data_IF_480058695285
#
_entry.id   IF_480058695285
#
_cell.length_a   1.000
_cell.length_b   1.000
_cell.length_c   1.000
_cell.angle_alpha   90.00
_cell.angle_beta   90.00
_cell.angle_gamma   90.00
#
_symmetry.space_group_name_H-M   'P 1'
#
loop_
_entity.id
_entity.type
_entity.pdbx_description
1 polymer ?
#
# COMPACT_ATOMS: atom_id res chain seq x y z
N UNK A 1 -43.09 -34.49 13.93
CA UNK A 1 -41.48 -34.60 13.28
C UNK A 1 -41.08 -32.92 12.76
N UNK A 2 -40.71 -32.06 13.64
CA UNK A 2 -40.55 -30.97 13.29
C UNK A 2 -39.49 -30.42 14.24
N UNK A 3 -38.32 -30.81 14.88
CA UNK A 3 -37.52 -30.37 15.66
C UNK A 3 -36.28 -30.03 15.76
N UNK A 4 -35.42 -30.71 14.58
CA UNK A 4 -34.40 -30.90 14.25
C UNK A 4 -33.55 -29.70 13.23
N UNK A 5 -34.05 -28.90 12.47
CA UNK A 5 -33.98 -27.20 11.93
C UNK A 5 -33.38 -26.21 13.06
N UNK A 6 -33.71 -26.51 14.37
CA UNK A 6 -33.93 -25.11 15.31
C UNK A 6 -32.37 -25.29 15.75
N UNK A 7 -31.86 -26.29 15.73
CA UNK A 7 -30.40 -26.41 16.76
C UNK A 7 -29.27 -26.13 15.85
N UNK A 8 -29.32 -26.32 14.25
CA UNK A 8 -28.16 -26.15 13.67
C UNK A 8 -27.85 -24.31 13.46
N UNK A 9 -28.92 -23.73 13.23
CA UNK A 9 -28.50 -22.16 12.94
C UNK A 9 -28.33 -21.28 14.47
N UNK A 10 -28.78 -22.26 15.52
CA UNK A 10 -28.80 -21.52 16.93
C UNK A 10 -26.92 -21.53 17.73
N UNK A 11 -26.11 -22.82 16.53
CA UNK A 11 -24.26 -23.04 16.96
C UNK A 11 -23.82 -22.44 16.27
N UNK A 12 -24.17 -22.31 14.47
CA UNK A 12 -23.36 -21.36 13.93
C UNK A 12 -23.42 -19.88 14.39
N UNK A 13 -24.78 -19.63 15.19
CA UNK A 13 -25.05 -18.02 15.21
C UNK A 13 -23.71 -17.64 16.74
N UNK A 14 -24.12 -18.71 17.47
CA UNK A 14 -23.24 -19.25 18.70
C UNK A 14 -21.67 -18.23 18.28
N UNK A 15 -21.03 -19.48 17.63
CA UNK A 15 -19.55 -19.54 17.49
C UNK A 15 -19.50 -17.82 16.99
N UNK A 16 -20.03 -17.40 15.92
CA UNK A 16 -20.10 -16.03 15.02
C UNK A 16 -20.26 -14.49 16.29
N UNK A 17 -20.98 -14.83 17.22
CA UNK A 17 -20.64 -14.17 18.23
C UNK A 17 -19.56 -14.17 19.39
N UNK A 18 -19.23 -15.66 19.55
CA UNK A 18 -17.99 -15.69 20.11
C UNK A 18 -16.72 -15.04 19.56
N UNK A 19 -16.53 -15.01 18.48
CA UNK A 19 -15.18 -14.49 17.44
C UNK A 19 -15.38 -12.85 17.42
N UNK A 20 -16.39 -12.61 17.37
CA UNK A 20 -16.69 -11.17 17.19
C UNK A 20 -16.42 -10.36 18.81
N UNK A 21 -17.09 -11.14 20.44
CA UNK A 21 -16.12 -10.76 21.38
C UNK A 21 -15.29 -10.92 21.52
N UNK A 22 -14.64 -11.67 21.12
CA UNK A 22 -12.90 -12.01 21.37
C UNK A 22 -12.30 -10.93 20.29
N UNK A 23 -12.55 -10.33 18.67
CA UNK A 23 -12.10 -9.73 18.10
C UNK A 23 -12.10 -8.47 19.32
N UNK A 24 -13.27 -8.02 20.20
CA UNK A 24 -13.83 -6.56 20.85
C UNK A 24 -12.91 -6.87 22.13
N UNK A 25 -12.61 -7.94 22.85
CA UNK A 25 -11.70 -7.87 23.77
C UNK A 25 -9.92 -7.92 22.94
N UNK A 26 -9.57 -8.53 22.27
CA UNK A 26 -8.02 -8.10 21.46
C UNK A 26 -7.62 -6.56 21.48
N UNK A 27 -8.94 -5.78 20.74
CA UNK A 27 -8.96 -4.67 20.80
C UNK A 27 -8.75 -3.60 22.14
N UNK A 28 -9.48 -3.68 22.78
CA UNK A 28 -9.57 -3.44 24.51
C UNK A 28 -8.57 -3.98 25.41
N UNK A 29 -7.76 -4.97 25.12
CA UNK A 29 -7.06 -5.29 26.20
C UNK A 29 -5.49 -5.06 25.27
N UNK A 30 -5.33 -5.01 23.90
CA UNK A 30 -4.57 -4.89 23.40
C UNK A 30 -3.85 -4.17 22.45
N UNK A 31 -4.51 -3.53 21.52
CA UNK A 31 -4.49 -2.80 20.37
C UNK A 31 -4.99 -0.97 21.05
N UNK A 32 -5.62 -0.63 21.95
CA UNK A 32 -6.14 0.35 22.39
C UNK A 32 -6.21 0.58 23.56
N UNK A 33 -5.90 -0.34 23.99
CA UNK A 33 -5.37 -0.46 25.60
C UNK A 33 -4.62 0.65 26.32
N UNK A 34 -5.11 1.61 27.29
CA UNK A 34 -4.71 2.64 28.04
C UNK A 34 -3.38 1.74 29.02
N UNK A 35 -3.43 0.73 29.74
CA UNK A 35 -2.45 0.06 30.10
C UNK A 35 -2.63 -1.66 29.87
N UNK A 36 -1.71 -1.53 28.61
CA UNK A 36 -1.36 -2.82 28.34
C UNK A 36 -0.48 -3.84 29.06
N UNK A 37 -1.22 -4.96 29.02
CA UNK A 37 -0.12 -6.33 29.91
C UNK A 37 -0.22 -7.71 29.34
N UNK A 38 1.09 -7.82 29.50
CA UNK A 38 1.15 -9.22 28.26
C UNK A 38 0.35 -10.51 29.30
N UNK A 39 -0.38 -10.77 30.02
CA UNK A 39 -0.85 -11.52 30.64
C UNK A 39 -2.83 -11.85 29.97
N UNK A 40 -3.42 -10.06 30.33
CA UNK A 40 -4.28 -9.64 29.68
C UNK A 40 -4.49 -10.40 27.99
N UNK A 41 -3.25 -10.16 27.45
CA UNK A 41 -3.12 -10.49 26.12
C UNK A 41 -3.34 -11.97 25.63
N UNK A 42 -2.66 -12.62 26.55
CA UNK A 42 -2.38 -13.97 26.27
C UNK A 42 -3.33 -14.60 26.94
N UNK A 43 -4.39 -14.37 28.10
CA UNK A 43 -5.52 -15.23 28.27
C UNK A 43 -6.37 -14.49 26.81
N UNK A 44 -6.65 -13.25 26.31
CA UNK A 44 -7.39 -13.24 25.41
C UNK A 44 -7.24 -14.33 24.02
N UNK A 45 -5.98 -14.37 23.77
CA UNK A 45 -5.18 -15.39 22.53
C UNK A 45 -5.31 -16.20 22.96
N UNK A 46 -5.36 -16.92 24.17
CA UNK A 46 -5.60 -18.73 24.88
C UNK A 46 -6.81 -18.95 24.25
N UNK A 47 -7.68 -18.07 24.41
CA UNK A 47 -9.24 -18.35 24.70
C UNK A 47 -9.32 -18.48 22.98
N UNK A 48 -8.99 -17.35 22.33
CA UNK A 48 -9.23 -17.23 20.76
C UNK A 48 -8.83 -18.61 19.86
N UNK A 49 -7.58 -19.20 20.69
CA UNK A 49 -7.10 -20.54 20.34
C UNK A 49 -7.72 -21.95 20.68
N UNK A 50 -8.14 -22.10 21.57
CA UNK A 50 -9.23 -22.87 22.05
C UNK A 50 -10.44 -22.89 20.94
N UNK A 51 -11.12 -21.67 21.49
CA UNK A 51 -12.06 -21.88 19.82
C UNK A 51 -11.81 -22.03 18.72
N UNK A 52 -10.41 -22.10 18.43
CA UNK A 52 -10.25 -22.00 17.07
C UNK A 52 -10.26 -23.59 16.65
N UNK A 53 -9.08 -23.86 17.66
CA UNK A 53 -9.11 -25.59 17.56
C UNK A 53 -10.28 -26.66 17.82
N UNK A 54 -11.15 -25.87 18.79
CA UNK A 54 -12.45 -26.74 18.78
C UNK A 54 -13.38 -26.91 17.76
N UNK A 55 -13.34 -25.96 17.09
CA UNK A 55 -14.17 -25.33 15.47
C UNK A 55 -13.16 -26.25 14.70
N UNK A 56 -12.48 -26.43 14.22
CA UNK A 56 -11.79 -26.99 13.46
C UNK A 56 -11.41 -28.16 13.69
N UNK A 57 -11.79 -28.87 14.65
CA UNK A 57 -11.61 -30.86 15.29
C UNK A 57 -13.45 -30.75 15.01
N UNK A 58 -14.22 -29.71 15.09
CA UNK A 58 -15.61 -30.45 14.90
C UNK A 58 -15.71 -30.26 13.79
N UNK A 59 -15.40 -29.28 12.87
CA UNK A 59 -15.20 -29.59 11.17
C UNK A 59 -14.56 -30.40 10.24
N UNK A 60 -13.52 -31.32 11.02
CA UNK A 60 -13.26 -32.54 10.75
C UNK A 60 -13.46 -33.58 10.73
N UNK A 61 -14.61 -33.48 11.99
CA UNK A 61 -15.11 -34.75 12.37
C UNK A 61 -16.73 -34.63 11.90
N UNK A 62 -17.38 -34.09 11.10
CA UNK A 62 -18.43 -33.81 10.55
C UNK A 62 -18.37 -34.22 9.06
N UNK A 63 -18.91 -35.55 8.94
CA UNK A 63 -18.90 -36.12 7.62
C UNK A 63 -19.61 -35.40 7.13
N UNK A 64 -19.34 -35.97 4.88
CA UNK A 64 -19.42 -34.45 4.22
C UNK A 64 -21.46 -34.27 3.83
N UNK A 65 -21.62 -34.67 4.20
CA UNK A 65 -23.15 -34.79 3.90
C UNK A 65 -24.28 -34.25 5.02
N UNK A 66 -23.84 -33.39 6.26
CA UNK A 66 -24.69 -32.85 7.21
C UNK A 66 -24.36 -31.48 7.00
N UNK A 67 -25.20 -30.51 6.67
CA UNK A 67 -25.17 -28.84 7.01
C UNK A 67 -23.91 -28.24 7.26
N UNK A 68 -23.42 -27.32 6.17
CA UNK A 68 -22.46 -26.06 6.01
C UNK A 68 -22.22 -25.75 7.50
N UNK A 69 -21.40 -26.03 8.57
CA UNK A 69 -20.50 -25.01 9.25
C UNK A 69 -20.03 -23.79 8.85
N UNK A 70 -20.37 -22.98 9.44
CA UNK A 70 -20.05 -21.40 8.89
C UNK A 70 -18.30 -21.18 8.30
N UNK A 71 -18.55 -21.23 6.57
CA UNK A 71 -17.35 -21.31 6.51
C UNK A 71 -16.84 -20.12 6.79
N UNK A 72 -15.14 -20.79 6.97
CA UNK A 72 -14.01 -19.72 7.38
C UNK A 72 -14.03 -18.60 6.77
N UNK A 73 -14.06 -18.49 5.60
CA UNK A 73 -14.34 -17.29 4.87
C UNK A 73 -15.34 -16.00 5.68
N UNK A 74 -16.39 -17.19 5.26
CA UNK A 74 -17.64 -16.14 6.15
C UNK A 74 -17.19 -15.44 7.58
N UNK A 75 -16.66 -16.76 8.45
CA UNK A 75 -16.74 -16.04 9.79
C UNK A 75 -15.65 -14.93 10.27
N UNK A 76 -14.64 -15.02 9.21
CA UNK A 76 -13.14 -14.17 8.74
C UNK A 76 -13.89 -12.24 8.48
N UNK A 77 -14.74 -12.90 7.43
CA UNK A 77 -15.13 -11.60 6.88
C UNK A 77 -16.45 -11.04 8.24
N UNK A 78 -17.13 -11.47 8.40
CA UNK A 78 -18.43 -11.36 9.17
C UNK A 78 -17.83 -10.34 10.83
N UNK A 79 -16.53 -11.38 10.95
CA UNK A 79 -15.94 -10.85 12.73
C UNK A 79 -15.18 -9.95 12.48
N UNK A 80 -14.25 -10.15 11.61
CA UNK A 80 -13.18 -9.14 11.46
C UNK A 80 -11.96 -9.60 12.28
N UNK A 81 -11.74 -10.62 12.75
CA UNK A 81 -11.11 -11.21 13.69
C UNK A 81 -9.49 -11.53 12.84
N UNK A 82 -9.61 -11.85 12.19
CA UNK A 82 -8.26 -11.85 11.44
C UNK A 82 -7.48 -10.41 11.16
N UNK A 83 -8.51 -9.64 10.79
CA UNK A 83 -7.71 -8.05 11.06
C UNK A 83 -7.41 -7.91 12.48
N UNK A 84 -8.24 -8.25 13.14
CA UNK A 84 -7.73 -7.56 14.53
C UNK A 84 -6.64 -8.16 15.39
N UNK A 85 -6.66 -9.69 14.58
CA UNK A 85 -5.24 -10.37 15.43
C UNK A 85 -3.74 -9.70 14.81
N UNK A 86 -4.16 -9.45 13.26
CA UNK A 86 -2.82 -8.97 12.49
C UNK A 86 -2.44 -7.27 13.43
N UNK A 87 -3.26 -6.33 13.76
CA UNK A 87 -3.28 -5.13 14.94
C UNK A 87 -2.72 -6.05 16.21
N UNK A 88 -3.01 -6.66 16.94
CA UNK A 88 -2.83 -7.62 18.13
C UNK A 88 -1.61 -7.85 18.12
N UNK A 89 -1.04 -8.79 16.87
CA UNK A 89 0.71 -8.77 16.87
C UNK A 89 1.43 -7.88 16.82
N UNK A 90 1.10 -6.47 15.72
CA UNK A 90 1.76 -5.54 16.03
C UNK A 90 2.19 -4.78 16.77
N UNK A 91 0.96 -4.59 17.81
CA UNK A 91 0.98 -3.96 18.98
C UNK A 91 1.95 -4.84 20.54
N UNK A 92 1.76 -5.95 19.97
CA UNK A 92 2.30 -6.97 21.41
C UNK A 92 3.85 -6.49 21.33
N UNK A 93 4.14 -6.78 19.74
CA UNK A 93 5.46 -6.25 19.24
C UNK A 93 5.85 -4.97 19.71
N UNK A 94 5.20 -4.11 20.08
CA UNK A 94 5.13 -2.83 20.21
C UNK A 94 5.48 -2.85 21.57
N UNK A 95 4.72 -3.02 22.31
CA UNK A 95 4.67 -3.19 23.90
C UNK A 95 6.41 -3.86 24.51
N UNK A 96 6.32 -5.08 23.51
CA UNK A 96 7.85 -6.07 24.01
C UNK A 96 8.95 -5.21 23.85
N UNK A 97 8.57 -3.87 22.91
CA UNK A 97 9.81 -2.36 22.89
C UNK A 97 10.19 -1.87 23.93
N UNK A 98 9.56 -1.83 24.83
CA UNK A 98 9.34 -0.62 25.81
C UNK A 98 8.76 -1.62 27.46
N UNK A 99 8.60 -2.43 27.57
CA UNK A 99 8.23 -3.47 29.02
C UNK A 99 8.91 -3.79 28.91
N UNK A 100 9.25 -3.95 30.46
CA UNK A 100 10.56 -4.88 31.52
C UNK A 100 10.23 -6.20 31.46
N UNK A 101 8.47 -6.66 30.53
CA UNK A 101 8.09 -8.25 30.59
C UNK A 101 8.30 -8.25 28.84
N UNK A 102 9.62 -8.09 28.15
CA UNK A 102 9.16 -8.06 27.07
C UNK A 102 9.08 -9.43 26.15
N UNK A 103 10.04 -10.84 27.08
CA UNK A 103 9.91 -11.93 26.82
C UNK A 103 8.20 -12.71 26.47
N UNK A 104 7.36 -12.32 27.69
CA UNK A 104 6.12 -12.49 27.89
C UNK A 104 4.91 -11.87 26.71
N UNK A 105 5.60 -10.58 26.13
CA UNK A 105 5.45 -9.90 25.15
C UNK A 105 5.24 -10.70 23.40
N UNK A 106 6.56 -10.72 23.71
CA UNK A 106 7.16 -12.01 22.27
C UNK A 106 6.54 -13.03 21.96
N UNK A 107 6.15 -13.85 23.40
CA UNK A 107 5.28 -15.54 23.38
C UNK A 107 4.11 -14.82 22.93
N UNK A 108 3.41 -13.95 23.64
CA UNK A 108 2.15 -13.46 22.87
C UNK A 108 1.68 -13.13 21.58
N UNK A 109 3.27 -12.02 21.25
CA UNK A 109 3.00 -12.07 19.27
C UNK A 109 3.01 -13.31 18.65
N UNK A 110 4.25 -14.62 19.14
CA UNK A 110 4.05 -15.84 18.45
C UNK A 110 3.14 -16.48 19.04
N UNK A 111 1.87 -16.25 19.79
CA UNK A 111 0.89 -17.20 19.83
C UNK A 111 -0.32 -16.51 19.23
N UNK A 112 -0.47 -15.15 18.37
CA UNK A 112 -1.20 -14.66 18.12
C UNK A 112 -0.64 -14.86 16.32
N UNK A 113 0.38 -14.68 15.91
CA UNK A 113 1.10 -15.10 15.16
C UNK A 113 0.54 -16.55 14.23
N UNK A 114 0.72 -17.70 15.20
CA UNK A 114 0.17 -19.07 14.92
C UNK A 114 -1.12 -19.25 14.78
N UNK A 115 -1.94 -18.75 15.43
CA UNK A 115 -3.78 -18.37 15.53
C UNK A 115 -3.58 -17.74 13.34
N UNK A 116 -3.23 -16.55 13.80
CA UNK A 116 -3.65 -15.79 12.13
C UNK A 116 -2.49 -16.90 11.36
N UNK A 117 -1.78 -17.60 11.26
CA UNK A 117 -1.33 -18.74 10.43
C UNK A 117 -2.14 -19.38 9.72
N UNK A 118 -3.14 -20.22 11.26
CA UNK A 118 -4.10 -21.34 11.00
C UNK A 118 -4.92 -20.80 10.33
N UNK A 119 -5.59 -20.03 10.87
CA UNK A 119 -7.08 -19.30 10.13
C UNK A 119 -6.40 -18.72 8.57
N UNK A 120 -5.19 -18.69 8.12
CA UNK A 120 -4.77 -18.58 6.81
C UNK A 120 -5.08 -19.45 6.42
N UNK A 121 -4.35 -20.64 6.68
CA UNK A 121 -4.43 -21.79 6.03
C UNK A 121 -5.86 -22.19 5.63
N UNK A 122 -6.54 -22.30 6.74
CA UNK A 122 -7.91 -22.93 6.26
C UNK A 122 -8.61 -22.06 5.62
N UNK A 123 -8.58 -21.03 5.36
CA UNK A 123 -9.04 -20.18 4.28
C UNK A 123 -9.01 -20.02 2.97
N UNK A 124 -7.19 -20.47 2.44
CA UNK A 124 -6.68 -21.07 1.57
C UNK A 124 -7.73 -22.39 0.95
N UNK A 125 -7.87 -22.99 2.11
CA UNK A 125 -7.81 -24.67 1.78
C UNK A 125 -9.47 -24.45 1.47
N UNK A 126 -10.46 -23.66 1.70
CA UNK A 126 -11.63 -23.33 2.07
C UNK A 126 -11.64 -22.63 0.34
N UNK A 127 -11.07 -21.96 0.20
CA UNK A 127 -10.94 -21.32 -1.11
C UNK A 127 -10.98 -22.06 -2.71
N UNK A 128 -9.73 -22.70 -1.98
CA UNK A 128 -9.36 -23.93 -3.33
C UNK A 128 -10.61 -25.05 -3.25
N UNK A 129 -11.20 -25.62 -2.08
CA UNK A 129 -12.14 -26.37 -2.22
C UNK A 129 -13.32 -25.60 -3.44
N UNK A 130 -13.61 -24.65 -3.01
CA UNK A 130 -15.15 -23.58 -4.19
C UNK A 130 -14.37 -23.63 -5.31
N UNK A 131 -12.93 -23.48 -5.59
CA UNK A 131 -12.85 -23.16 -6.96
C UNK A 131 -12.50 -24.98 -7.48
N UNK A 132 -12.38 -25.63 -6.74
CA UNK A 132 -12.38 -27.37 -7.62
C UNK A 132 -13.82 -27.76 -7.79
N UNK A 133 -15.12 -27.33 -6.61
CA UNK A 133 -16.49 -27.64 -7.17
C UNK A 133 -16.90 -26.45 -7.98
N UNK A 134 -16.19 -25.95 -8.69
CA UNK A 134 -17.14 -24.70 -9.70
C UNK A 134 -16.64 -25.18 -11.13
N UNK A 135 -15.49 -26.16 -11.06
CA UNK A 135 -14.86 -26.50 -12.40
C UNK A 135 -15.62 -27.81 -12.45
N UNK A 136 -16.58 -28.74 -12.45
CA UNK A 136 -17.08 -29.94 -12.33
C UNK A 136 -18.54 -29.57 -12.96
N UNK A 137 -19.31 -28.29 -12.85
CA UNK A 137 -20.43 -27.95 -13.45
C UNK A 137 -20.38 -27.60 -15.11
N UNK A 138 -19.43 -27.48 -16.09
CA UNK A 138 -18.81 -27.02 -17.04
C UNK A 138 -18.12 -27.82 -17.99
N UNK A 139 -18.56 -29.31 -18.23
CA UNK A 139 -18.66 -29.82 -19.49
C UNK A 139 -19.03 -30.96 -20.08
N UNK A 140 -20.27 -31.03 -21.36
CA UNK A 140 -20.93 -31.90 -21.73
C UNK A 140 -20.74 -31.19 -23.47
N UNK A 141 -19.26 -31.58 -23.99
CA UNK A 141 -19.48 -32.17 -25.75
C UNK A 141 -17.44 -32.56 -25.74
N UNK A 142 -17.81 -33.38 -26.39
CA UNK A 142 -16.89 -34.07 -27.33
C UNK A 142 -15.65 -33.22 -28.02
N UNK A 143 -14.39 -34.17 -27.99
CA UNK A 143 -14.45 -35.39 -28.25
C UNK A 143 -12.66 -35.51 -28.23
N UNK A 144 -12.02 -36.27 -27.59
CA UNK A 144 -10.61 -37.07 -27.44
C UNK A 144 -9.91 -37.41 -28.74
N UNK A 145 -9.03 -36.57 -28.61
CA UNK A 145 -7.29 -37.28 -29.17
C UNK A 145 -6.43 -37.07 -28.06
N UNK A 146 -5.76 -38.26 -27.60
CA UNK A 146 -4.79 -37.79 -26.39
C UNK A 146 -3.44 -38.40 -27.19
N UNK A 147 -2.38 -37.52 -27.02
CA UNK A 147 -1.43 -38.00 -26.50
C UNK A 147 -0.22 -37.09 -26.71
N UNK A 148 0.25 -36.85 -25.50
CA UNK A 148 1.44 -35.89 -25.15
C UNK A 148 1.98 -35.11 -23.85
N UNK A 149 2.19 -35.62 -23.29
CA UNK A 149 3.02 -34.77 -21.65
C UNK A 149 3.57 -33.77 -22.07
N UNK A 150 2.99 -32.63 -21.40
CA UNK A 150 4.39 -31.70 -21.22
C UNK A 150 3.45 -30.67 -20.44
N UNK A 151 4.16 -30.42 -18.88
CA UNK A 151 4.13 -29.35 -18.44
C UNK A 151 3.99 -28.28 -18.78
N UNK A 152 2.84 -27.65 -18.26
CA UNK A 152 2.87 -26.13 -19.85
C UNK A 152 2.04 -25.43 -18.48
N UNK A 153 2.74 -24.59 -17.14
CA UNK A 153 2.33 -23.43 -16.67
C UNK A 153 2.09 -22.44 -17.91
N UNK A 154 0.89 -22.05 -18.36
CA UNK A 154 0.49 -20.88 -19.36
C UNK A 154 0.51 -19.82 -18.09
N UNK A 155 2.21 -19.14 -17.77
CA UNK A 155 2.05 -17.58 -17.61
C UNK A 155 1.50 -16.75 -19.18
N UNK A 156 0.97 -16.32 -19.47
CA UNK A 156 0.25 -15.51 -20.24
C UNK A 156 0.92 -14.32 -20.02
N UNK A 157 2.37 -13.65 -21.06
CA UNK A 157 3.08 -12.68 -21.01
C UNK A 157 2.26 -11.26 -20.98
N UNK A 158 0.78 -11.50 -20.91
CA UNK A 158 0.30 -10.46 -21.77
C UNK A 158 0.17 -9.61 -20.63
N UNK A 159 0.35 -8.31 -21.08
CA UNK A 159 -0.18 -6.89 -20.50
C UNK A 159 -1.51 -6.47 -19.82
N UNK A 160 -1.06 -5.93 -18.38
CA UNK A 160 -2.38 -6.10 -17.21
C UNK A 160 -1.92 -5.82 -16.45
N UNK A 161 -3.18 -5.51 -15.36
CA UNK A 161 -3.08 -5.61 -14.01
C UNK A 161 -3.07 -7.14 -13.47
N UNK A 162 -2.35 -7.57 -12.43
CA UNK A 162 -2.53 -8.73 -11.60
C UNK A 162 -3.82 -9.12 -10.91
N UNK A 163 -4.27 -10.16 -11.15
CA UNK A 163 -6.07 -10.90 -10.98
C UNK A 163 -5.38 -10.80 -9.73
N UNK A 164 -4.44 -11.38 -8.95
CA UNK A 164 -3.68 -12.41 -7.52
C UNK A 164 -3.18 -11.64 -6.82
N UNK A 165 -2.57 -11.89 -5.62
CA UNK A 165 -1.49 -11.68 -4.81
C UNK A 165 -0.23 -12.57 -5.58
N UNK A 166 -0.91 -14.10 -5.38
CA UNK A 166 0.32 -14.74 -5.67
C UNK A 166 0.65 -14.62 -7.06
N UNK A 167 -0.32 -14.29 -8.36
CA UNK A 167 0.22 -13.95 -9.31
C UNK A 167 1.25 -12.59 -9.54
N UNK A 168 0.80 -11.66 -8.37
CA UNK A 168 1.43 -10.55 -8.33
C UNK A 168 3.21 -10.43 -7.88
N UNK A 169 3.15 -11.37 -7.01
CA UNK A 169 4.23 -11.91 -5.91
C UNK A 169 5.09 -12.63 -7.19
N UNK A 170 4.49 -13.42 -8.01
CA UNK A 170 5.59 -14.40 -9.19
C UNK A 170 5.93 -13.54 -10.14
N UNK A 171 5.28 -12.10 -10.37
CA UNK A 171 5.77 -11.49 -11.53
C UNK A 171 6.64 -10.41 -10.97
N UNK A 172 7.01 -10.19 -9.80
CA UNK A 172 8.04 -9.38 -8.76
C UNK A 172 9.25 -10.42 -8.95
N UNK A 173 9.10 -11.77 -8.56
CA UNK A 173 10.29 -12.20 -8.44
C UNK A 173 11.10 -12.76 -10.09
N UNK A 174 9.96 -12.85 -10.73
CA UNK A 174 10.39 -13.15 -12.21
C UNK A 174 11.06 -11.77 -12.61
N UNK A 175 10.86 -10.57 -12.55
CA UNK A 175 11.65 -9.65 -12.82
C UNK A 175 12.45 -9.04 -12.35
N UNK A 176 13.16 -9.73 -10.99
CA UNK A 176 14.23 -9.78 -10.30
C UNK A 176 13.76 -8.17 -9.03
N UNK A 177 12.24 -8.13 -8.90
CA UNK A 177 11.83 -6.69 -7.77
C UNK A 177 12.18 -7.23 -6.44
N UNK A 178 12.95 -5.91 -5.77
CA UNK A 178 12.84 -5.78 -4.83
C UNK A 178 10.83 -6.28 -3.90
N UNK A 179 10.93 -7.15 -2.83
CA UNK A 179 9.68 -7.90 -2.59
C UNK A 179 9.83 -6.99 -0.93
N UNK A 180 9.22 -5.86 -0.70
CA UNK A 180 9.00 -4.56 0.61
C UNK A 180 8.20 -5.70 1.40
N UNK A 181 7.03 -5.84 0.66
CA UNK A 181 6.84 -6.51 1.14
C UNK A 181 5.95 -8.10 1.02
N UNK A 182 5.90 -8.96 1.90
CA UNK A 182 5.50 -10.78 1.40
C UNK A 182 4.46 -10.69 2.24
N UNK A 183 3.39 -11.23 1.92
CA UNK A 183 2.56 -11.09 0.31
C UNK A 183 2.73 -9.61 0.32
N UNK A 184 3.00 -9.59 -1.49
CA UNK A 184 3.11 -8.13 -1.89
C UNK A 184 1.69 -7.58 -1.62
N UNK A 185 1.59 -6.09 -1.66
CA UNK A 185 0.05 -5.49 -1.64
C UNK A 185 0.14 -5.12 -3.50
N UNK A 186 -1.88 -5.40 -4.17
CA UNK A 186 -2.09 -5.43 -4.84
C UNK A 186 -1.88 -4.15 -5.33
N UNK A 187 -1.66 -3.85 -6.33
CA UNK A 187 -1.67 -2.43 -7.30
C UNK A 187 -3.16 -1.86 -6.97
N UNK A 188 -3.35 -0.32 -7.00
CA UNK A 188 -4.86 0.37 -7.25
C UNK A 188 -5.76 -0.81 -8.18
N UNK A 189 -7.04 -0.36 -8.24
CA UNK A 189 -7.70 -0.89 -9.35
C UNK A 189 -7.62 -0.33 -10.54
N UNK A 190 -8.00 -0.58 -11.93
CA UNK A 190 -7.62 0.23 -12.95
C UNK A 190 -7.78 1.58 -12.77
N UNK A 191 -6.87 2.83 -12.98
CA UNK A 191 -7.29 3.82 -13.01
C UNK A 191 -7.76 4.56 -14.14
N UNK A 192 -9.11 5.26 -14.01
CA UNK A 192 -9.84 5.88 -15.23
C UNK A 192 -9.33 7.16 -15.14
N UNK A 193 -8.59 7.65 -16.35
CA UNK A 193 -8.11 9.09 -16.94
C UNK A 193 -9.53 9.61 -17.36
N UNK A 194 -9.50 11.00 -17.34
CA UNK A 194 -10.74 11.65 -17.31
C UNK A 194 -10.27 12.15 -19.11
N UNK A 195 -11.35 11.92 -20.05
CA UNK A 195 -10.98 12.37 -21.17
C UNK A 195 -11.05 14.09 -21.64
N UNK A 196 -11.08 14.95 -21.03
CA UNK A 196 -11.00 16.40 -20.78
C UNK A 196 -10.05 16.49 -19.61
N UNK A 197 -8.85 17.46 -19.95
CA UNK A 197 -7.72 17.98 -18.83
C UNK A 197 -9.03 18.89 -18.27
N UNK A 198 -8.35 19.25 -17.06
CA UNK A 198 -8.87 20.46 -16.21
C UNK A 198 -8.77 21.75 -16.43
N UNK A 199 -9.86 22.22 -16.17
CA UNK A 199 -10.26 23.75 -17.13
C UNK A 199 -9.52 24.84 -17.01
N UNK A 200 -8.44 24.72 -15.96
CA UNK A 200 -7.42 26.03 -15.57
C UNK A 200 -6.06 25.33 -15.58
N UNK A 201 -4.90 26.07 -15.78
CA UNK A 201 -3.60 25.62 -15.28
C UNK A 201 -3.57 25.66 -13.83
N UNK A 202 -2.30 25.46 -12.90
CA UNK A 202 -2.26 25.33 -11.93
C UNK A 202 -1.75 27.35 -11.69
N UNK A 203 -2.39 27.83 -10.47
CA UNK A 203 -1.88 28.98 -10.06
C UNK A 203 -0.73 28.44 -8.66
N UNK A 204 -0.20 30.02 -8.57
CA UNK A 204 0.73 29.85 -8.29
C UNK A 204 0.95 31.34 -7.29
N UNK A 205 1.43 31.07 -5.72
CA UNK A 205 1.29 32.16 -5.34
C UNK A 205 2.13 32.44 -5.30
N UNK A 206 2.56 34.20 -5.43
CA UNK A 206 3.88 34.89 -5.84
C UNK A 206 4.37 35.11 -4.05
N UNK A 207 4.00 34.84 -3.47
CA UNK A 207 4.83 35.38 -1.60
C UNK A 207 4.96 34.11 -1.44
N UNK A 208 3.67 32.67 -1.12
CA UNK A 208 4.26 31.90 -0.41
C UNK A 208 4.74 30.50 -1.61
N UNK A 209 4.71 30.87 -2.99
CA UNK A 209 5.43 29.43 -3.81
C UNK A 209 4.18 28.58 -4.01
N UNK A 210 3.48 28.32 -2.91
CA UNK A 210 2.48 27.24 -3.42
C UNK A 210 1.43 27.06 -4.52
N UNK A 211 1.48 26.47 -5.15
CA UNK A 211 0.66 25.85 -5.72
C UNK A 211 -0.61 25.18 -5.68
N UNK A 212 -1.67 25.75 -6.31
CA UNK A 212 -3.58 25.18 -6.63
C UNK A 212 -3.57 24.83 -7.65
N UNK A 213 -4.58 23.96 -7.35
CA UNK A 213 -5.43 23.37 -8.55
C UNK A 213 -6.60 23.28 -8.57
N UNK A 214 -7.61 23.32 -9.87
CA UNK A 214 -8.50 22.58 -10.28
C UNK A 214 -9.01 21.38 -10.17
N UNK A 215 -10.24 21.04 -9.70
CA UNK A 215 -11.02 19.60 -10.00
C UNK A 215 -11.13 19.45 -11.97
N UNK A 216 -11.47 18.44 -11.78
CA UNK A 216 -11.25 18.00 -13.19
C UNK A 216 -13.40 17.58 -13.90
N UNK A 217 -13.71 16.84 -14.51
CA UNK A 217 -14.75 16.97 -14.55
C UNK A 217 -15.74 16.12 -13.58
N UNK A 218 -14.93 15.43 -12.73
CA UNK A 218 -15.05 15.09 -11.37
C UNK A 218 -14.60 15.93 -10.56
N UNK A 219 -15.89 16.47 -9.41
CA UNK A 219 -15.63 16.98 -8.38
C UNK A 219 -14.97 16.18 -7.13
N UNK A 220 -14.47 15.14 -7.20
CA UNK A 220 -14.30 14.03 -5.66
C UNK A 220 -13.41 14.98 -5.25
N UNK A 221 -12.13 15.18 -5.92
CA UNK A 221 -10.98 15.71 -5.51
C UNK A 221 -11.11 17.22 -4.56
N UNK A 222 -12.15 17.65 -5.11
CA UNK A 222 -12.52 19.35 -4.81
C UNK A 222 -12.10 19.61 -3.03
N UNK A 223 -12.40 18.68 -2.51
CA UNK A 223 -12.11 18.93 -0.73
C UNK A 223 -10.75 18.96 -0.32
N UNK A 224 -10.11 17.67 -1.19
CA UNK A 224 -8.57 17.11 -0.94
C UNK A 224 -7.69 18.50 -1.51
N UNK A 225 -8.17 18.84 -2.62
CA UNK A 225 -7.26 20.19 -3.40
C UNK A 225 -7.66 21.40 -2.31
N UNK A 226 -8.41 21.40 -1.66
CA UNK A 226 -7.88 22.78 -0.48
C UNK A 226 -6.37 22.62 0.54
N UNK A 227 -6.21 21.05 0.77
CA UNK A 227 -4.91 21.17 1.26
C UNK A 227 -3.90 20.60 0.53
N UNK A 228 -4.17 20.05 -0.94
CA UNK A 228 -3.36 19.52 -1.62
C UNK A 228 -2.15 21.43 -2.16
N UNK A 229 -0.96 21.61 -1.29
CA UNK A 229 -0.49 23.04 -1.71
C UNK A 229 1.14 22.30 -2.19
N UNK A 230 1.73 22.00 -2.78
CA UNK A 230 3.23 21.96 -3.24
C UNK A 230 3.96 22.91 -3.30
N UNK A 231 5.00 23.59 -3.05
CA UNK A 231 5.47 24.85 -3.63
C UNK A 231 6.39 24.91 -4.82
N UNK A 232 6.84 23.84 -5.29
CA UNK A 232 7.86 23.09 -6.46
C UNK A 232 7.06 22.84 -7.36
N UNK A 233 7.18 23.31 -8.77
CA UNK A 233 6.74 22.77 -10.07
C UNK A 233 7.37 21.24 -10.54
N UNK A 234 6.94 20.36 -11.37
CA UNK A 234 7.94 19.35 -11.82
C UNK A 234 9.40 19.89 -12.78
N UNK A 235 9.39 20.96 -13.41
CA UNK A 235 10.55 21.62 -13.58
C UNK A 235 11.48 22.00 -12.76
N UNK A 236 11.22 22.60 -11.89
CA UNK A 236 11.66 22.98 -10.69
C UNK A 236 12.24 21.65 -9.80
N UNK A 237 11.47 20.77 -9.66
CA UNK A 237 11.73 19.01 -9.06
C UNK A 237 12.83 18.94 -9.76
N UNK A 238 12.97 18.50 -11.69
CA UNK A 238 13.89 17.79 -12.23
C UNK A 238 15.02 18.60 -12.52
N UNK A 239 15.00 20.27 -12.39
CA UNK A 239 16.01 20.68 -12.69
C UNK A 239 16.89 21.03 -11.19
N UNK A 240 16.49 20.32 -10.01
CA UNK A 240 17.07 20.22 -8.48
C UNK A 240 17.38 19.28 -8.59
N UNK A 241 17.30 18.14 -9.48
CA UNK A 241 18.03 17.02 -9.11
C UNK A 241 17.52 16.23 -8.06
N UNK A 242 16.39 15.95 -8.15
CA UNK A 242 15.64 15.07 -7.06
C UNK A 242 16.09 13.52 -7.06
N UNK A 243 15.94 12.93 -7.44
CA UNK A 243 15.68 11.44 -8.17
C UNK A 243 17.18 10.21 -8.76
N UNK A 244 18.41 11.29 -8.01
CA UNK A 244 19.49 10.66 -8.23
C UNK A 244 20.04 10.30 -9.98
N UNK A 245 19.06 10.95 -10.73
CA UNK A 245 19.42 10.98 -12.23
C UNK A 245 18.27 9.45 -13.37
N UNK A 246 17.76 8.73 -12.41
CA UNK A 246 17.27 7.45 -12.66
C UNK A 246 15.75 7.46 -12.61
N UNK A 247 15.02 8.61 -12.49
CA UNK A 247 13.55 8.66 -12.65
C UNK A 247 12.92 7.78 -13.85
N UNK A 248 13.26 8.51 -14.69
CA UNK A 248 12.69 8.32 -15.97
C UNK A 248 13.54 7.23 -16.88
N UNK A 249 14.85 6.31 -16.15
CA UNK A 249 15.15 4.98 -16.69
C UNK A 249 14.46 4.40 -17.46
N UNK A 250 14.62 3.33 -18.42
CA UNK A 250 13.46 2.27 -19.17
C UNK A 250 13.60 1.36 -17.57
N UNK A 251 11.92 1.15 -17.86
CA UNK A 251 11.87 0.02 -16.65
C UNK A 251 10.53 -1.32 -17.09
N UNK A 252 10.93 -2.03 -16.67
CA UNK A 252 9.74 -2.89 -16.84
C UNK A 252 8.67 -2.96 -15.35
N UNK A 253 7.99 -3.30 -15.58
CA UNK A 253 6.85 -2.33 -14.77
C UNK A 253 6.11 -3.87 -14.12
N UNK A 254 6.28 -4.39 -12.66
CA UNK A 254 5.27 -5.59 -12.38
C UNK A 254 3.74 -5.67 -12.12
N UNK A 255 3.35 -4.05 -12.08
CA UNK A 255 1.83 -3.74 -12.07
C UNK A 255 1.44 -4.21 -13.56
N UNK A 256 2.14 -3.55 -14.28
CA UNK A 256 1.36 -3.48 -15.78
C UNK A 256 1.72 -4.78 -16.72
N UNK A 257 2.69 -5.58 -16.08
CA UNK A 257 3.80 -6.32 -16.83
C UNK A 257 4.36 -5.95 -18.03
N UNK A 258 5.04 -4.95 -18.14
CA UNK A 258 5.10 -4.31 -19.79
C UNK A 258 6.13 -3.51 -19.49
N UNK A 259 6.98 -3.33 -20.49
CA UNK A 259 8.59 -2.33 -20.75
C UNK A 259 8.28 -1.37 -21.33
N UNK A 260 8.67 -0.08 -20.53
CA UNK A 260 8.26 1.69 -20.37
C UNK A 260 10.11 1.76 -21.14
N UNK A 261 10.03 1.92 -22.67
CA UNK A 261 11.32 2.75 -22.49
C UNK A 261 11.72 4.79 -22.05
N UNK A 262 12.43 4.90 -22.03
CA UNK A 262 12.98 6.16 -21.14
C UNK A 262 12.68 7.36 -22.04
N UNK A 263 12.88 7.20 -23.39
CA UNK A 263 12.21 8.18 -24.05
C UNK A 263 10.59 8.36 -24.63
N UNK A 264 10.02 7.38 -24.72
CA UNK A 264 8.82 7.25 -24.49
C UNK A 264 7.94 8.08 -23.14
N UNK A 265 8.51 7.73 -22.19
CA UNK A 265 8.04 7.99 -20.32
C UNK A 265 8.23 9.37 -20.68
N UNK A 266 9.53 9.97 -21.07
CA UNK A 266 9.94 11.30 -21.39
C UNK A 266 8.89 12.14 -22.07
N UNK A 267 8.17 11.69 -23.80
CA UNK A 267 7.77 12.13 -24.30
C UNK A 267 6.11 12.56 -23.88
N UNK A 268 5.69 11.39 -23.31
CA UNK A 268 4.59 11.28 -22.58
C UNK A 268 4.13 12.17 -21.30
N UNK A 269 5.48 12.20 -20.57
CA UNK A 269 4.85 12.71 -19.14
C UNK A 269 5.61 13.74 -18.96
N UNK A 270 6.89 14.62 -19.94
CA UNK A 270 7.45 15.81 -19.10
C UNK A 270 7.43 16.96 -20.63
N UNK A 271 7.18 17.88 -20.11
CA UNK A 271 7.03 19.09 -21.10
C UNK A 271 8.63 19.43 -21.61
N UNK A 272 9.03 19.14 -22.75
CA UNK A 272 10.24 19.35 -23.80
C UNK A 272 11.04 20.89 -22.91
N UNK A 273 9.79 21.97 -22.56
CA UNK A 273 10.73 22.62 -21.78
C UNK A 273 11.20 23.16 -20.72
N UNK A 274 10.60 21.94 -19.61
CA UNK A 274 11.15 21.68 -18.46
C UNK A 274 12.76 21.17 -18.10
N UNK A 275 12.98 20.27 -19.51
CA UNK A 275 14.42 19.40 -19.34
C UNK A 275 15.15 20.39 -20.48
N UNK A 276 14.55 21.32 -21.40
CA UNK A 276 15.30 22.31 -22.32
C UNK A 276 16.87 22.69 -21.34
N UNK A 277 17.95 22.25 -21.95
CA UNK A 277 19.34 22.58 -21.28
C UNK A 277 19.95 21.42 -20.41
N UNK A 278 18.84 20.67 -19.79
CA UNK A 278 19.28 19.11 -19.06
C UNK A 278 20.17 18.30 -19.98
N UNK A 279 21.49 17.82 -19.26
CA UNK A 279 22.05 16.33 -20.01
C UNK A 279 20.73 15.16 -19.21
N UNK A 280 20.14 14.98 -20.08
CA UNK A 280 19.17 13.73 -20.07
C UNK A 280 19.69 12.46 -19.36
N UNK A 281 20.79 12.19 -20.12
CA UNK A 281 21.31 10.52 -19.88
C UNK A 281 22.04 10.59 -18.41
N UNK A 282 22.34 11.71 -18.00
CA UNK A 282 23.08 11.49 -16.07
C UNK A 282 22.25 12.07 -15.36
N UNK A 283 21.00 13.18 -15.40
CA UNK A 283 19.80 13.70 -14.60
C UNK A 283 18.13 13.04 -14.71
N UNK A 284 17.99 12.48 -15.78
CA UNK A 284 16.96 11.74 -15.76
C UNK A 284 16.78 9.99 -16.22
N UNK A 285 17.88 9.59 -16.90
CA UNK A 285 17.25 8.60 -18.00
C UNK A 285 18.39 7.92 -17.25
N UNK A 286 19.24 7.66 -16.49
CA UNK A 286 20.54 7.08 -16.27
C UNK A 286 20.10 5.52 -15.32
N UNK A 287 20.59 4.50 -15.96
CA UNK A 287 20.54 3.19 -15.10
C UNK A 287 21.09 3.21 -14.17
N UNK A 288 22.14 4.21 -13.49
CA UNK A 288 22.89 4.49 -12.30
C UNK A 288 22.25 5.09 -11.53
N UNK A 289 22.27 5.34 -10.54
CA UNK A 289 21.71 6.28 -9.28
C UNK A 289 23.04 7.19 -8.91
N UNK A 290 22.94 8.85 -9.05
CA UNK A 290 24.38 9.55 -8.80
C UNK A 290 23.95 10.26 -7.54
N UNK A 291 24.38 10.07 -6.85
CA UNK A 291 24.17 11.38 -4.76
C UNK A 291 24.32 12.83 -5.90
N UNK A 292 25.69 12.66 -6.51
CA UNK A 292 26.07 14.02 -6.97
C UNK A 292 25.06 15.09 -7.90
N UNK A 293 23.91 14.24 -8.55
CA UNK A 293 23.16 14.73 -9.13
C UNK A 293 21.90 15.26 -8.24
N UNK A 294 22.09 14.90 -7.01
CA UNK A 294 20.63 15.81 -6.08
C UNK A 294 21.13 16.54 -5.25
N UNK A 295 20.26 17.52 -5.44
CA UNK A 295 20.35 19.26 -4.84
C UNK A 295 20.90 18.98 -3.38
N UNK A 296 20.78 17.92 -2.91
CA UNK A 296 21.31 17.56 -1.53
C UNK A 296 22.67 16.41 -1.17
N UNK A 297 22.94 15.97 -2.61
CA UNK A 297 24.07 15.24 -2.45
C UNK A 297 23.55 13.82 -1.30
N UNK A 298 22.76 13.49 -1.33
CA UNK A 298 22.59 12.54 -0.83
C UNK A 298 21.45 11.26 -1.58
N UNK A 299 21.49 10.15 -1.04
CA UNK A 299 20.11 8.95 -1.51
C UNK A 299 19.61 9.31 -0.35
N UNK A 300 17.92 9.06 -1.24
CA UNK A 300 16.75 8.90 -0.45
C UNK A 300 15.69 7.59 -1.65
N UNK A 301 14.37 7.69 -1.15
CA UNK A 301 13.43 6.97 -1.67
C UNK A 301 13.79 5.68 -1.59
N UNK A 302 12.57 4.67 -2.16
CA UNK A 302 12.79 3.01 -2.03
C UNK A 302 12.81 2.93 -3.93
N UNK A 303 13.37 1.48 -3.88
CA UNK A 303 13.42 1.10 -5.10
C UNK A 303 11.86 1.00 -6.26
N UNK A 304 11.68 0.77 -7.29
CA UNK A 304 10.73 0.89 -8.16
C UNK A 304 9.92 -0.19 -7.40
N UNK A 305 10.91 -1.86 -7.29
CA UNK A 305 10.23 -2.59 -6.42
C UNK A 305 9.33 -2.50 -5.35
N UNK A 306 10.19 -1.77 -4.29
CA UNK A 306 9.65 -1.24 -3.25
C UNK A 306 8.13 -1.01 -3.34
N UNK A 307 8.30 0.04 -4.07
CA UNK A 307 6.64 1.58 -4.76
C UNK A 307 5.79 0.06 -5.10
N UNK A 308 6.07 -0.82 -6.14
CA UNK A 308 5.29 -1.66 -6.40
C UNK A 308 4.62 -3.08 -5.77
N UNK A 309 5.71 -3.54 -4.88
CA UNK A 309 5.29 -4.23 -3.99
C UNK A 309 4.66 -3.80 -2.37
N UNK A 310 4.28 -2.37 -2.46
CA UNK A 310 3.59 -2.02 -1.58
C UNK A 310 2.39 -1.43 -1.84
N UNK A 311 1.72 -1.55 -3.30
CA UNK A 311 0.73 -1.20 -3.72
C UNK A 311 0.75 0.28 -4.24
N UNK A 312 2.10 1.26 -4.56
CA UNK A 312 1.63 2.66 -4.09
C UNK A 312 1.71 3.35 -6.10
N UNK A 313 1.99 1.96 -6.91
CA UNK A 313 2.00 2.58 -8.25
C UNK A 313 0.47 2.01 -9.24
N UNK A 314 0.13 2.92 -9.88
CA UNK A 314 -1.07 2.46 -10.26
C UNK A 314 -0.40 2.27 -11.84
N UNK A 315 -1.57 1.62 -12.41
CA UNK A 315 -1.34 0.99 -13.93
C UNK A 315 -1.49 2.32 -15.05
N UNK A 316 -1.84 3.23 -14.91
CA UNK A 316 -1.99 4.68 -15.41
C UNK A 316 -0.64 4.96 -15.38
N UNK A 317 0.35 5.39 -14.30
CA UNK A 317 1.76 5.95 -13.81
C UNK A 317 2.72 4.61 -13.52
N UNK A 318 2.81 4.09 -14.66
CA UNK A 318 3.96 3.14 -14.28
C UNK A 318 5.26 3.56 -13.23
N UNK A 319 5.61 4.77 -13.42
CA UNK A 319 7.04 5.32 -12.60
C UNK A 319 6.42 6.33 -11.76
N UNK A 320 5.34 5.52 -11.03
CA UNK A 320 4.75 6.28 -9.69
C UNK A 320 4.30 7.86 -9.61
N UNK A 321 4.68 8.39 -8.29
CA UNK A 321 4.36 9.06 -7.67
C UNK A 321 4.72 10.53 -8.57
N UNK A 322 6.05 10.76 -9.20
CA UNK A 322 6.49 11.77 -9.80
C UNK A 322 6.30 12.25 -11.19
N UNK A 323 5.43 10.82 -11.54
CA UNK A 323 5.20 10.67 -13.02
C UNK A 323 3.13 11.28 -12.99
N UNK A 324 2.99 10.71 -11.72
CA UNK A 324 1.77 11.03 -11.67
C UNK A 324 1.17 12.76 -11.79
N UNK A 325 2.15 13.40 -10.85
CA UNK A 325 2.52 14.92 -10.56
C UNK A 325 2.96 15.55 -11.72
N UNK A 326 3.83 15.01 -12.64
CA UNK A 326 3.74 15.73 -14.29
C UNK A 326 2.55 15.72 -14.76
N UNK A 327 1.66 14.68 -14.91
CA UNK A 327 0.45 14.49 -15.58
C UNK A 327 -0.74 15.55 -15.12
N UNK A 328 -0.88 15.34 -13.69
CA UNK A 328 -1.68 16.06 -13.08
C UNK A 328 -1.52 17.61 -13.00
N UNK A 329 0.02 18.35 -12.69
CA UNK A 329 0.27 19.54 -13.26
C UNK A 329 -0.13 19.96 -15.23
N UNK A 330 0.20 19.07 -15.29
CA UNK A 330 -0.27 19.48 -17.09
C UNK A 330 -2.00 19.17 -17.19
N UNK A 331 -2.32 19.08 -16.21
CA UNK A 331 -4.03 19.11 -16.48
C UNK A 331 -4.37 17.60 -16.53
N UNK A 332 -3.94 16.43 -16.44
CA UNK A 332 -4.24 15.56 -16.47
C UNK A 332 -5.15 15.13 -15.32
N UNK A 333 -6.56 14.64 -14.90
CA UNK A 333 -7.25 14.04 -13.74
C UNK A 333 -7.52 12.20 -13.83
N UNK A 334 -7.48 11.91 -12.91
CA UNK A 334 -7.63 10.34 -12.65
C UNK A 334 -8.60 9.98 -11.61
N UNK A 335 -8.87 8.85 -11.35
CA UNK A 335 -9.33 7.94 -10.65
C UNK A 335 -8.77 8.02 -9.20
N UNK A 336 -7.18 8.15 -9.78
CA UNK A 336 -5.98 7.69 -8.64
C UNK A 336 -5.73 9.11 -7.89
N UNK A 337 -6.17 10.06 -8.34
CA UNK A 337 -5.97 11.44 -7.86
C UNK A 337 -6.13 11.75 -6.24
N UNK A 338 -7.38 11.14 -5.88
CA UNK A 338 -7.56 11.02 -4.20
C UNK A 338 -6.36 10.70 -3.69
N UNK A 339 -6.21 9.13 -3.51
CA UNK A 339 -4.86 8.52 -3.60
C UNK A 339 -3.66 9.02 -3.48
N UNK A 340 -3.03 9.52 -4.53
CA UNK A 340 -1.83 10.81 -4.49
C UNK A 340 -1.91 11.57 -3.77
N UNK A 341 -3.34 12.51 -3.32
CA UNK A 341 -3.36 13.90 -2.97
C UNK A 341 -3.08 13.38 -1.29
N UNK A 342 -3.98 11.91 -1.13
CA UNK A 342 -4.19 11.73 0.33
C UNK A 342 -2.24 11.31 0.94
N UNK A 343 -1.60 10.47 0.00
CA UNK A 343 -0.14 10.26 -0.16
C UNK A 343 0.76 11.41 0.48
N UNK A 344 0.14 12.61 -0.16
CA UNK A 344 1.08 13.82 -0.57
C UNK A 344 1.03 14.35 1.05
N UNK A 345 -0.20 14.68 1.29
CA UNK A 345 -0.59 15.12 2.83
C UNK A 345 -0.03 14.20 4.19
N UNK A 346 0.15 13.10 3.80
CA UNK A 346 0.90 12.08 4.82
C UNK A 346 2.23 12.35 4.52
N UNK A 347 2.83 12.76 3.78
CA UNK A 347 4.45 13.04 3.72
C UNK A 347 4.53 14.73 3.89
N UNK A 348 4.27 15.36 3.05
CA UNK A 348 4.44 16.81 2.65
C UNK A 348 3.62 17.64 3.40
N UNK A 349 2.28 17.25 3.22
CA UNK A 349 0.63 18.16 4.08
C UNK A 349 1.19 18.89 5.28
N UNK A 350 -0.19 19.70 5.66
CA UNK A 350 0.61 20.31 7.15
C UNK A 350 0.85 19.38 8.22
N UNK A 351 0.30 18.50 7.99
CA UNK A 351 0.80 17.50 9.31
C UNK A 351 1.16 16.24 9.11
N UNK A 352 2.17 16.33 7.31
CA UNK A 352 3.03 15.74 6.95
C UNK A 352 3.94 14.97 7.56
N UNK A 353 4.47 14.00 7.64
CA UNK A 353 5.29 12.82 8.58
C UNK A 353 6.53 13.60 8.45
N UNK A 354 7.15 13.84 7.29
CA UNK A 354 8.57 14.34 7.02
C UNK A 354 8.62 16.04 7.04
N UNK A 355 7.47 16.45 6.68
CA UNK A 355 7.72 18.00 7.01
C UNK A 355 7.37 18.84 7.98
N UNK A 356 6.77 17.91 9.43
CA UNK A 356 6.96 18.69 10.70
C UNK A 356 7.76 17.81 11.02
N UNK A 357 8.47 16.77 11.11
CA UNK A 357 10.15 16.27 11.17
C UNK A 357 10.94 17.10 11.28
N UNK A 358 11.14 17.71 9.56
CA UNK A 358 12.27 18.66 9.51
C UNK A 358 12.08 19.50 9.88
N UNK A 359 10.83 20.30 9.86
CA UNK A 359 10.33 22.22 10.59
C UNK A 359 10.85 21.79 11.90
N UNK A 360 10.50 20.46 13.13
CA UNK A 360 10.56 20.24 14.33
C UNK A 360 12.01 20.47 14.66
N UNK A 361 13.05 19.33 13.66
CA UNK A 361 14.43 19.74 13.42
C UNK A 361 15.28 21.28 13.50
N UNK A 362 14.82 22.09 12.41
CA UNK A 362 15.15 23.25 12.10
C UNK A 362 15.01 24.63 13.26
N UNK A 363 13.69 24.30 14.17
CA UNK A 363 13.24 24.83 15.08
C UNK A 363 14.22 24.65 16.39
N UNK A 364 14.33 23.47 16.58
CA UNK A 364 15.14 22.81 17.74
C UNK A 364 16.90 23.30 17.74
N UNK A 365 17.47 23.38 16.12
CA UNK A 365 18.69 24.20 15.95
C UNK A 365 18.90 25.19 15.96
N UNK A 366 17.52 25.81 15.75
CA UNK A 366 17.59 27.65 15.81
C UNK A 366 18.15 28.24 14.77
N UNK A 367 17.71 27.73 13.75
CA UNK A 367 18.22 27.91 12.51
C UNK A 367 17.17 28.00 11.39
N UNK A 368 17.65 28.65 10.09
CA UNK A 368 16.59 28.97 9.42
C UNK A 368 16.06 28.09 8.14
N UNK A 369 15.20 28.35 7.20
CA UNK A 369 14.20 27.00 6.63
C UNK A 369 15.59 26.54 5.37
N UNK A 370 16.24 27.59 5.10
CA UNK A 370 17.43 26.78 3.94
C UNK A 370 18.87 26.59 4.34
N UNK A 371 18.68 25.60 5.79
CA UNK A 371 20.07 24.90 6.22
C UNK A 371 20.08 23.94 5.59
N UNK A 372 20.80 23.16 4.72
CA UNK A 372 20.92 22.33 3.67
C UNK A 372 21.19 21.15 4.67
N UNK A 373 22.17 21.78 5.91
CA UNK A 373 22.60 20.83 6.86
C UNK A 373 21.79 19.73 7.77
N UNK A 374 20.61 20.82 7.63
CA UNK A 374 19.69 20.34 8.71
C UNK A 374 18.50 19.08 7.39
N UNK A 375 18.97 17.42 8.16
CA UNK A 375 18.52 16.44 8.00
C UNK A 375 18.17 16.54 6.06
N UNK A 376 19.21 16.47 5.31
CA UNK A 376 19.39 16.70 4.24
C UNK A 376 18.91 15.30 3.06
N UNK A 377 18.45 14.41 3.75
CA UNK A 377 17.42 13.07 3.31
C UNK A 377 16.03 13.72 3.80
N UNK A 378 15.51 14.57 4.74
CA UNK A 378 14.37 14.40 4.77
C UNK A 378 14.32 15.49 3.88
N UNK A 379 14.76 16.20 3.82
CA UNK A 379 15.10 17.59 2.70
C UNK A 379 14.98 17.25 0.91
N UNK A 380 15.60 16.44 0.61
CA UNK A 380 15.73 15.67 -0.16
C UNK A 380 14.51 14.69 -0.55
N UNK A 381 14.08 14.16 0.34
CA UNK A 381 12.67 13.05 0.33
C UNK A 381 11.40 14.01 -0.03
N UNK A 382 11.25 15.46 0.87
CA UNK A 382 9.92 16.20 0.32
C UNK A 382 10.33 16.82 -0.74
N UNK A 383 11.66 17.23 -1.81
CA UNK A 383 11.72 17.52 -2.52
C UNK A 383 11.29 16.62 -3.70
N UNK A 384 11.25 15.23 -3.70
CA UNK A 384 10.40 14.05 -4.48
C UNK A 384 9.04 14.29 -4.52
N UNK A 385 8.57 14.87 -3.16
CA UNK A 385 7.04 15.35 -3.19
C UNK A 385 6.80 16.73 -3.89
N UNK A 386 7.75 17.30 -4.13
CA UNK A 386 7.40 18.92 -4.78
C UNK A 386 6.83 19.65 -3.80
N UNK A 387 7.81 19.54 -2.46
CA UNK A 387 7.58 20.41 -1.62
C UNK A 387 9.35 21.05 -1.06
N UNK A 388 9.54 22.15 -1.14
CA UNK A 388 10.33 22.71 -0.23
C UNK A 388 10.30 23.47 1.42
N UNK A 389 10.81 22.86 2.32
CA UNK A 389 10.39 23.82 3.49
C UNK A 389 11.23 25.45 3.07
N UNK A 390 9.80 26.43 3.45
CA UNK A 390 10.55 27.87 3.29
C UNK A 390 9.83 28.14 4.99
N UNK A 391 10.72 29.88 5.24
CA UNK A 391 10.17 30.70 6.03
C UNK A 391 9.06 30.57 6.30
N UNK A 392 8.03 31.36 5.47
CA UNK A 392 6.67 31.16 5.77
C UNK A 392 6.14 29.65 6.00
N UNK A 393 6.37 28.62 5.91
CA UNK A 393 5.88 26.91 6.03
C UNK A 393 6.72 26.72 7.75
N UNK A 394 7.63 27.27 7.89
CA UNK A 394 8.36 27.10 8.90
C UNK A 394 7.43 28.10 10.21
N UNK A 395 7.34 29.12 10.15
CA UNK A 395 6.17 30.00 10.29
C UNK A 395 5.00 29.92 10.97
N UNK A 396 4.22 29.41 10.13
CA UNK A 396 2.88 28.36 10.02
C UNK A 396 3.16 27.15 11.02
N UNK A 397 4.26 26.45 10.77
CA UNK A 397 4.06 25.06 11.56
C UNK A 397 4.46 25.91 12.94
N UNK A 398 4.93 26.77 13.82
CA UNK A 398 5.31 27.14 14.77
C UNK A 398 4.26 27.49 15.36
N UNK A 399 3.21 28.25 14.86
CA UNK A 399 2.03 28.77 15.33
C UNK A 399 1.22 27.40 15.22
N UNK A 400 0.93 26.40 14.86
CA UNK A 400 0.79 25.41 15.09
C UNK A 400 0.27 24.66 16.77
#
# INVERSE_FOLDING_TARGET
MSSTTSSSSRAANGGRRTYASLAESLIREVVDAVDPCPDRANDVLSALREEWTAATAAAKAADADTTVPTTTIEMLKATGIGRVLTKTVRSCRRHGRTSSEREAWHDAARAGEGILTSMKAAADEEARAMSASSSSSSSSSSSSSAKGTTTTTKTSEEAGLPSSTAEFRARLVRQGKEMYKDPPSLPPHRAIVESKPAPAPPRRNKSTGELTFVAGADDGIAVALRDFRPNRTPEEVLRAGSFGGTYFRSITSAVTNARYASSSALADTVRPEWISGLDKSTMLTSGTYRTSVNKYGVKCGGSLGMWESSGWISDVDPYGWFQWYCRFYSGRRSSDDARQIGRWAGVAGKKGRFRSQLCNKILAAGTTANDARISPVIRQTLLHWGLEITEDILEKHRRR
#
